data_IF_543582461511
#
_entry.id   IF_543582461511
#
_cell.length_a   1.000
_cell.length_b   1.000
_cell.length_c   1.000
_cell.angle_alpha   90.00
_cell.angle_beta   90.00
_cell.angle_gamma   90.00
#
_symmetry.space_group_name_H-M   'P 1'
#
loop_
_entity.id
_entity.type
_entity.pdbx_description
1 polymer ?
#
# COMPACT_ATOMS: atom_id res chain seq x y z
N UNK A 1 21.82 -5.92 25.71
CA UNK A 1 20.83 -6.20 25.38
C UNK A 1 19.59 -5.57 24.95
N UNK A 2 18.59 -5.32 24.22
CA UNK A 2 18.12 -4.15 23.77
C UNK A 2 17.13 -4.30 23.68
N UNK A 3 16.09 -3.96 24.69
CA UNK A 3 14.45 -4.18 25.10
C UNK A 3 13.88 -3.24 23.78
N UNK A 4 13.01 -4.18 23.43
CA UNK A 4 12.07 -3.22 22.44
C UNK A 4 11.26 -2.60 22.71
N UNK A 5 11.59 -1.26 22.84
CA UNK A 5 10.81 -0.14 23.35
C UNK A 5 9.21 0.30 22.28
N UNK A 6 8.60 -0.77 22.28
CA UNK A 6 7.27 -0.36 21.20
C UNK A 6 6.52 0.99 22.09
N UNK A 7 7.20 2.06 21.23
CA UNK A 7 6.19 3.82 21.09
C UNK A 7 4.98 3.58 21.28
N UNK A 8 4.47 3.94 22.22
CA UNK A 8 2.99 3.52 22.38
C UNK A 8 1.98 4.33 21.40
N UNK A 9 2.52 5.36 20.20
CA UNK A 9 2.15 5.53 19.11
C UNK A 9 2.74 5.25 17.98
N UNK A 10 3.67 4.10 18.03
CA UNK A 10 4.74 4.03 16.89
C UNK A 10 3.93 3.09 15.69
N UNK A 11 4.81 2.36 14.31
CA UNK A 11 4.03 1.56 13.31
C UNK A 11 4.82 0.39 14.13
N UNK A 12 4.54 -0.85 13.73
CA UNK A 12 4.76 -1.90 13.74
C UNK A 12 6.50 -1.75 13.32
N UNK A 13 7.10 -1.67 12.46
CA UNK A 13 8.48 -1.00 12.12
C UNK A 13 9.49 -0.54 13.12
N UNK A 14 8.66 -0.20 14.46
CA UNK A 14 8.93 1.34 15.40
C UNK A 14 9.23 -0.31 16.46
N UNK A 15 9.05 -1.47 16.61
CA UNK A 15 9.19 -2.37 17.53
C UNK A 15 10.46 -2.74 17.03
N UNK A 16 11.34 -2.78 16.11
CA UNK A 16 12.64 -3.11 15.57
C UNK A 16 13.71 -2.09 16.48
N UNK A 17 14.80 -2.80 16.72
CA UNK A 17 16.18 -2.06 17.49
C UNK A 17 16.44 -1.23 17.01
N UNK A 18 16.85 -0.13 17.32
CA UNK A 18 17.35 1.33 16.47
C UNK A 18 18.47 1.52 16.35
N UNK A 19 19.57 0.65 15.54
CA UNK A 19 21.49 1.14 15.96
C UNK A 19 21.59 2.31 15.92
N UNK A 20 22.51 2.62 17.02
CA UNK A 20 22.91 3.54 17.39
C UNK A 20 23.73 4.74 16.55
N UNK A 21 24.46 3.93 15.60
CA UNK A 21 25.00 4.97 14.52
C UNK A 21 23.88 5.38 13.40
N UNK A 22 24.27 6.72 13.15
CA UNK A 22 23.62 6.86 12.10
C UNK A 22 23.32 6.26 10.77
N UNK A 23 24.39 5.72 10.12
CA UNK A 23 24.34 4.64 8.89
C UNK A 23 23.71 3.62 9.19
N UNK A 24 24.34 3.18 9.97
CA UNK A 24 23.30 1.68 10.18
C UNK A 24 21.40 1.83 9.98
N UNK A 25 21.33 2.93 10.70
CA UNK A 25 20.12 3.35 11.33
C UNK A 25 19.50 3.64 9.96
N UNK A 26 20.20 4.55 8.90
CA UNK A 26 19.32 4.45 7.45
C UNK A 26 19.69 3.44 6.67
N UNK A 27 20.69 2.47 6.56
CA UNK A 27 20.61 1.14 6.29
C UNK A 27 19.55 0.09 6.47
N UNK A 28 19.06 0.50 8.02
CA UNK A 28 17.84 0.03 8.10
C UNK A 28 16.76 0.32 7.51
N UNK A 29 16.25 1.79 7.72
CA UNK A 29 15.43 2.49 7.02
C UNK A 29 15.13 2.54 5.59
N UNK A 30 16.66 2.23 4.75
CA UNK A 30 15.80 1.64 3.50
C UNK A 30 16.04 0.58 2.76
N UNK A 31 16.45 -0.55 3.82
CA UNK A 31 15.96 -2.20 3.81
C UNK A 31 14.43 -1.99 4.36
N UNK A 32 13.78 -1.46 5.27
CA UNK A 32 12.43 -1.68 5.20
C UNK A 32 11.82 -1.11 3.92
N UNK A 33 12.08 0.23 3.68
CA UNK A 33 11.59 0.38 2.38
C UNK A 33 11.45 -0.15 1.28
N UNK A 34 12.72 -0.69 0.96
CA UNK A 34 12.57 -1.64 -0.30
C UNK A 34 12.16 -2.77 -0.25
N UNK A 35 12.22 -3.51 0.93
CA UNK A 35 11.25 -4.70 1.47
C UNK A 35 9.47 -4.20 1.50
N UNK A 36 9.22 -3.15 1.90
CA UNK A 36 7.72 -2.68 1.53
C UNK A 36 7.77 -2.40 0.19
N UNK A 37 8.16 -2.26 -0.96
CA UNK A 37 8.21 -2.41 -2.42
C UNK A 37 7.88 -3.58 -2.75
N UNK A 38 8.71 -4.12 -2.30
CA UNK A 38 8.79 -5.79 -2.83
C UNK A 38 7.91 -6.65 -2.26
N UNK A 39 7.06 -6.38 -1.75
CA UNK A 39 6.02 -6.92 -0.83
C UNK A 39 4.90 -5.98 -1.60
N UNK A 40 4.76 -5.51 -2.06
CA UNK A 40 4.09 -4.66 -3.22
C UNK A 40 3.92 -5.54 -4.54
N UNK A 41 5.34 -5.55 -4.73
CA UNK A 41 5.55 -6.23 -6.31
C UNK A 41 4.90 -7.38 -6.20
N UNK A 42 4.64 -8.01 -4.73
CA UNK A 42 4.65 -9.60 -4.99
C UNK A 42 3.23 -10.02 -4.98
N UNK A 43 2.72 -9.44 -4.35
CA UNK A 43 1.06 -9.15 -4.19
C UNK A 43 0.75 -8.44 -5.22
N UNK A 44 1.21 -7.65 -6.08
CA UNK A 44 0.90 -6.93 -7.30
C UNK A 44 0.56 -8.14 -8.45
N UNK A 45 1.46 -9.54 -8.22
CA UNK A 45 1.31 -10.52 -9.21
C UNK A 45 -0.07 -11.38 -9.08
N UNK A 46 -0.71 -11.29 -7.72
CA UNK A 46 -2.00 -11.94 -7.64
C UNK A 46 -3.05 -11.35 -8.73
N UNK A 47 -3.07 -11.44 -9.41
CA UNK A 47 -4.08 -10.39 -10.49
C UNK A 47 -5.33 -11.86 -10.99
N UNK A 48 -6.22 -10.64 -10.86
CA UNK A 48 -7.68 -11.41 -12.34
C UNK A 48 -7.49 -10.72 -13.25
N UNK A 49 -7.05 -10.78 -14.58
CA UNK A 49 -6.97 -9.83 -15.42
C UNK A 49 -8.52 -9.23 -15.77
N UNK A 50 -8.32 -7.97 -16.01
CA UNK A 50 -9.72 -7.38 -16.10
C UNK A 50 -9.35 -6.23 -16.89
N UNK A 51 -10.13 -5.63 -18.05
CA UNK A 51 -9.84 -4.51 -18.70
C UNK A 51 -11.22 -3.28 -18.13
N UNK A 52 -10.57 -2.09 -17.87
CA UNK A 52 -9.02 -1.44 -18.34
C UNK A 52 -8.42 -1.41 -17.18
N UNK A 53 -8.62 -1.81 -15.78
CA UNK A 53 -7.46 -1.66 -14.89
C UNK A 53 -7.94 -4.22 -14.17
N UNK A 54 -7.17 -4.32 -13.54
CA UNK A 54 -7.09 -5.54 -13.39
C UNK A 54 -7.37 -5.58 -11.92
N UNK A 55 -7.93 -6.96 -11.48
CA UNK A 55 -8.12 -6.45 -9.79
C UNK A 55 -6.96 -7.12 -9.46
N UNK A 56 -6.10 -6.43 -8.24
CA UNK A 56 -4.96 -6.89 -7.44
C UNK A 56 -4.66 -7.12 -6.46
N UNK A 57 -4.00 -8.37 -5.80
CA UNK A 57 -3.28 -7.92 -4.21
C UNK A 57 -2.70 -6.75 -3.93
N UNK A 58 -2.55 -5.73 -5.03
CA UNK A 58 -1.85 -4.13 -4.64
C UNK A 58 -2.09 -3.71 -3.26
N UNK A 59 -3.38 -3.28 -3.63
CA UNK A 59 -4.45 -2.51 -2.84
C UNK A 59 -4.28 -3.01 -1.04
N UNK A 60 -4.50 -4.19 -1.12
CA UNK A 60 -3.97 -5.18 0.11
C UNK A 60 -2.26 -4.88 0.53
N UNK A 61 -1.43 -4.98 -0.29
CA UNK A 61 -0.02 -4.70 0.23
C UNK A 61 0.25 -3.10 0.67
N UNK A 62 -0.28 -2.12 -0.18
CA UNK A 62 -0.39 -1.11 0.26
C UNK A 62 -0.75 -0.70 1.38
N UNK A 63 -2.03 -0.80 2.14
CA UNK A 63 -2.15 -0.93 3.65
C UNK A 63 -1.18 -1.07 4.42
N UNK A 64 -1.17 -3.21 4.31
CA UNK A 64 -0.27 -3.45 5.30
C UNK A 64 0.98 -3.07 5.38
N UNK A 65 1.73 -2.18 4.06
CA UNK A 65 2.76 -1.91 3.80
C UNK A 65 2.64 -0.08 4.80
N UNK A 66 1.74 0.32 4.10
CA UNK A 66 1.74 2.17 5.04
C UNK A 66 1.25 1.30 6.96
N UNK A 67 0.52 0.79 7.17
CA UNK A 67 0.74 0.74 8.44
C UNK A 67 1.32 0.18 9.24
N UNK A 68 2.31 -0.80 8.74
CA UNK A 68 3.76 -1.43 9.35
C UNK A 68 5.04 -0.49 9.20
N UNK A 69 5.44 0.57 8.57
CA UNK A 69 6.35 1.26 7.87
C UNK A 69 5.73 2.90 8.88
N UNK A 70 4.96 3.24 8.88
CA UNK A 70 4.26 4.47 8.90
C UNK A 70 4.00 5.62 8.04
N UNK A 71 3.61 6.40 7.98
CA UNK A 71 3.43 7.43 7.04
C UNK A 71 4.60 7.73 5.87
N UNK A 72 5.68 8.01 6.73
CA UNK A 72 7.27 8.55 5.90
C UNK A 72 7.98 7.07 4.77
N UNK A 73 8.07 6.02 5.77
CA UNK A 73 8.71 4.88 4.93
C UNK A 73 7.36 4.54 4.20
N UNK A 74 6.51 4.40 4.43
CA UNK A 74 5.37 3.46 4.05
C UNK A 74 5.21 4.50 2.49
N UNK A 75 5.33 5.61 2.67
CA UNK A 75 4.93 6.76 1.35
C UNK A 75 6.40 6.18 0.08
N UNK A 76 7.61 6.19 1.47
CA UNK A 76 8.52 6.01 0.45
C UNK A 76 8.80 4.54 -0.36
N UNK A 77 8.01 4.05 0.22
CA UNK A 77 8.17 2.33 -0.22
C UNK A 77 7.27 2.45 -1.61
N UNK A 78 6.39 3.07 -1.68
CA UNK A 78 5.56 3.01 -2.61
C UNK A 78 5.84 3.88 -3.87
N UNK A 79 6.67 4.56 -3.66
CA UNK A 79 7.33 6.00 -4.22
C UNK A 79 8.33 4.78 -5.25
N UNK A 80 9.14 4.30 -4.00
CA UNK A 80 10.19 3.35 -4.61
C UNK A 80 9.87 2.04 -5.70
N UNK A 81 8.22 1.79 -5.04
CA UNK A 81 8.08 0.56 -6.16
C UNK A 81 7.58 1.25 -7.69
N UNK A 82 6.56 2.37 -7.06
CA UNK A 82 6.24 3.11 -9.04
C UNK A 82 7.76 3.93 -9.75
N UNK A 83 9.01 3.87 -9.16
CA UNK A 83 10.35 4.29 -9.92
C UNK A 83 10.85 2.85 -10.44
N UNK A 84 11.21 1.99 -9.49
CA UNK A 84 11.39 0.32 -10.16
C UNK A 84 10.61 0.28 -10.92
N UNK A 85 9.53 0.20 -11.32
CA UNK A 85 8.18 -0.32 -12.32
C UNK A 85 8.53 0.60 -13.70
N UNK A 86 8.71 2.36 -13.44
CA UNK A 86 8.95 3.08 -14.78
C UNK A 86 10.39 2.81 -14.65
N UNK A 87 11.40 2.10 -13.85
CA UNK A 87 12.83 2.10 -14.24
C UNK A 87 13.02 0.91 -15.42
N UNK A 88 11.73 0.08 -15.30
CA UNK A 88 11.88 -1.51 -16.23
C UNK A 88 12.03 -2.33 -15.19
N UNK A 89 11.65 -2.47 -14.26
CA UNK A 89 11.54 -3.49 -13.40
C UNK A 89 10.40 -4.48 -13.64
N UNK A 90 10.13 -5.71 -13.82
CA UNK A 90 8.54 -6.26 -14.06
C UNK A 90 8.46 -6.77 -12.30
N UNK A 91 7.64 -5.74 -11.91
CA UNK A 91 6.92 -4.85 -10.55
C UNK A 91 5.67 -5.01 -10.59
N UNK A 92 4.77 -4.37 -11.62
CA UNK A 92 3.78 -3.89 -11.77
C UNK A 92 2.76 -5.30 -12.21
N UNK A 93 1.61 -5.17 -12.09
CA UNK A 93 0.47 -6.14 -12.19
C UNK A 93 0.80 -7.14 -13.50
N UNK A 94 1.10 -8.61 -13.46
CA UNK A 94 0.89 -9.67 -14.92
C UNK A 94 2.60 -9.16 -15.16
N UNK A 95 3.61 -9.44 -14.19
CA UNK A 95 5.23 -9.14 -14.36
C UNK A 95 5.51 -7.96 -15.44
N UNK A 96 4.66 -6.93 -15.11
CA UNK A 96 4.89 -5.80 -16.32
C UNK A 96 5.75 -4.37 -15.37
N UNK A 97 6.49 -3.69 -16.59
CA UNK A 97 7.12 -2.41 -15.77
C UNK A 97 8.12 -2.00 -17.23
N UNK A 98 7.66 -0.90 -17.38
CA UNK A 98 8.05 0.52 -18.23
C UNK A 98 8.09 1.56 -17.76
N UNK A 99 8.39 2.71 -18.55
CA UNK A 99 8.21 4.18 -18.79
C UNK A 99 6.53 4.02 -19.44
N UNK A 100 6.17 3.53 -20.48
CA UNK A 100 5.03 2.99 -21.24
C UNK A 100 4.20 2.87 -20.50
N UNK A 101 3.78 2.74 -19.06
CA UNK A 101 2.80 2.55 -18.14
C UNK A 101 2.11 3.42 -18.34
N UNK A 102 3.23 4.89 -18.02
CA UNK A 102 2.40 6.26 -18.27
C UNK A 102 1.10 6.19 -19.16
N UNK A 103 1.22 5.05 -20.43
CA UNK A 103 -0.10 5.28 -21.03
C UNK A 103 -1.11 4.31 -20.91
N UNK A 104 -0.77 3.74 -19.66
CA UNK A 104 -1.66 2.58 -19.41
C UNK A 104 -2.87 3.32 -18.68
N UNK A 105 -4.37 3.22 -19.12
CA UNK A 105 -5.52 3.71 -17.69
C UNK A 105 -5.27 3.43 -15.96
N UNK A 106 -4.67 2.07 -15.91
CA UNK A 106 -4.10 1.71 -14.49
C UNK A 106 -3.01 2.34 -13.64
N UNK A 107 -2.49 3.00 -14.54
CA UNK A 107 -1.36 3.76 -14.31
C UNK A 107 -1.47 4.93 -12.96
N UNK A 108 -2.83 5.73 -13.26
CA UNK A 108 -2.86 6.35 -11.74
C UNK A 108 -3.38 5.98 -10.34
N UNK A 109 -3.81 4.66 -10.78
CA UNK A 109 -3.97 4.11 -9.53
C UNK A 109 -2.56 3.68 -8.65
N UNK A 110 -1.44 3.29 -9.17
CA UNK A 110 -0.10 3.23 -8.70
C UNK A 110 0.20 4.70 -7.90
N UNK A 111 -0.01 6.05 -8.71
CA UNK A 111 0.32 6.88 -8.11
C UNK A 111 -0.58 7.17 -6.70
N UNK A 112 -1.85 7.01 -6.93
CA UNK A 112 -2.55 6.80 -5.84
C UNK A 112 -2.22 6.24 -4.49
N UNK A 113 -1.52 4.88 -4.91
CA UNK A 113 -1.33 4.43 -3.90
C UNK A 113 -0.38 4.37 -2.65
N UNK A 114 0.79 6.05 -3.12
CA UNK A 114 1.63 6.91 -2.20
C UNK A 114 0.73 7.00 -1.22
N UNK A 115 -0.05 7.91 -1.75
CA UNK A 115 -0.71 8.85 -0.73
C UNK A 115 -1.69 7.92 0.28
N UNK A 116 -2.06 7.16 -0.48
CA UNK A 116 -3.15 5.84 0.42
C UNK A 116 -2.30 5.05 1.21
N UNK A 117 -1.12 4.62 1.39
CA UNK A 117 0.14 4.11 2.59
C UNK A 117 0.18 5.29 3.12
N UNK A 118 0.40 6.43 3.20
CA UNK A 118 0.43 7.35 4.27
C UNK A 118 -0.85 7.62 5.11
N UNK A 119 -2.12 7.59 4.19
CA UNK A 119 -3.19 7.47 5.61
C UNK A 119 -3.12 6.31 6.71
N UNK A 120 -3.16 5.12 5.81
CA UNK A 120 -2.72 3.59 6.58
C UNK A 120 -1.75 4.23 7.47
N UNK A 121 -0.60 4.31 7.27
CA UNK A 121 0.16 5.20 8.42
C UNK A 121 -0.01 5.82 9.23
N UNK A 122 -0.62 6.68 8.62
CA UNK A 122 -1.36 8.09 9.62
C UNK A 122 -2.08 7.45 10.46
N UNK A 123 -2.83 6.38 10.53
CA UNK A 123 -3.80 5.83 11.16
C UNK A 123 -3.10 4.74 12.38
N UNK A 124 -1.95 4.05 11.37
CA UNK A 124 -1.24 3.52 12.64
C UNK A 124 -0.38 3.97 13.49
N UNK A 125 0.10 5.46 13.44
CA UNK A 125 1.09 6.13 14.34
C UNK A 125 -0.19 6.52 15.59
N UNK A 126 -1.57 6.86 15.66
CA UNK A 126 -2.59 7.11 16.19
C UNK A 126 -3.14 5.60 16.89
N UNK A 127 -2.24 4.42 16.78
CA UNK A 127 -3.12 3.06 17.31
C UNK A 127 -4.14 2.63 17.32
N UNK A 128 -4.66 3.40 16.13
CA UNK A 128 -6.08 2.88 15.18
C UNK A 128 -6.31 1.57 14.77
N UNK A 129 -4.97 1.11 14.43
CA UNK A 129 -4.87 -0.28 13.37
C UNK A 129 -4.81 -1.39 14.46
N UNK A 130 -4.40 -0.58 16.20
CA UNK A 130 -4.69 -1.97 17.37
C UNK A 130 -6.09 -2.55 17.72
N UNK A 131 -6.98 -1.80 17.23
CA UNK A 131 -8.30 -1.93 17.23
C UNK A 131 -9.15 -2.45 16.41
N UNK A 132 -9.64 -3.75 15.75
CA UNK A 132 -10.10 -4.17 14.24
C UNK A 132 -11.07 -3.69 13.76
N UNK A 133 -11.79 -2.98 14.38
CA UNK A 133 -12.96 -2.44 13.50
C UNK A 133 -12.74 -1.04 13.64
N UNK A 134 -11.75 -0.40 14.32
CA UNK A 134 -11.20 1.29 13.76
C UNK A 134 -10.21 1.47 12.60
N UNK A 135 -9.55 0.10 12.94
CA UNK A 135 -8.36 -0.59 11.67
C UNK A 135 -8.98 -0.74 10.37
N UNK A 136 -10.24 -1.09 10.63
CA UNK A 136 -11.13 -1.50 9.47
C UNK A 136 -11.64 -0.53 8.78
N UNK A 137 -12.16 0.48 9.51
CA UNK A 137 -12.73 1.50 9.09
C UNK A 137 -11.73 2.61 8.30
N UNK A 138 -10.67 2.95 9.17
CA UNK A 138 -9.06 3.27 8.66
C UNK A 138 -8.50 2.68 7.01
N UNK A 139 -8.62 1.33 7.18
CA UNK A 139 -8.18 1.01 6.02
C UNK A 139 -8.98 1.01 4.73
N UNK A 140 -9.97 0.81 4.62
CA UNK A 140 -11.10 1.23 3.93
C UNK A 140 -11.26 2.81 3.69
N UNK A 141 -10.22 3.82 4.06
CA UNK A 141 -10.48 5.04 4.09
C UNK A 141 -9.17 5.26 3.02
N UNK A 142 -8.35 4.75 3.45
CA UNK A 142 -6.94 4.17 2.78
C UNK A 142 -6.99 3.68 1.75
N UNK A 143 -7.74 2.58 0.99
CA UNK A 143 -8.37 2.08 0.00
C UNK A 143 -8.93 3.07 -0.87
N UNK A 144 -9.89 4.28 -0.31
CA UNK A 144 -10.25 5.17 -1.06
C UNK A 144 -9.75 6.10 -2.08
N UNK A 145 -8.31 6.07 -1.53
CA UNK A 145 -7.67 7.56 -1.88
C UNK A 145 -7.03 6.89 -3.53
N UNK A 146 -6.23 5.65 -3.67
CA UNK A 146 -5.91 5.50 -4.94
C UNK A 146 -6.95 5.65 -5.92
N UNK A 147 -8.66 5.54 -5.91
CA UNK A 147 -9.68 6.11 -6.73
C UNK A 147 -9.76 7.15 -6.77
N UNK A 148 -9.64 8.74 -6.21
CA UNK A 148 -9.39 9.95 -6.35
C UNK A 148 -8.33 10.40 -7.27
N UNK A 149 -7.24 9.51 -7.58
CA UNK A 149 -6.54 9.86 -8.51
C UNK A 149 -6.55 9.02 -9.65
N UNK A 150 -6.64 7.66 -9.35
CA UNK A 150 -6.70 6.52 -10.18
C UNK A 150 -7.94 6.61 -11.50
N UNK A 151 -8.74 7.57 -11.04
CA UNK A 151 -9.96 7.22 -11.98
C UNK A 151 -10.10 8.45 -12.91
N UNK A 152 -10.37 9.67 -12.07
CA UNK A 152 -9.25 10.58 -13.10
C UNK A 152 -8.75 10.64 -14.29
N UNK A 153 -7.28 9.51 -13.67
CA UNK A 153 -6.22 9.63 -14.92
C UNK A 153 -7.15 8.57 -15.19
N UNK A 154 -7.37 7.76 -15.38
CA UNK A 154 -8.11 5.91 -15.91
C UNK A 154 -9.06 6.90 -17.31
N UNK A 155 -10.06 8.20 -16.83
CA UNK A 155 -10.99 8.84 -17.86
C UNK A 155 -9.70 9.47 -18.78
N UNK A 156 -9.15 10.19 -18.16
CA UNK A 156 -8.16 10.93 -19.09
C UNK A 156 -7.06 10.10 -20.60
N UNK A 157 -6.84 9.19 -19.90
CA UNK A 157 -5.85 8.09 -21.02
C UNK A 157 -7.03 7.16 -21.40
N UNK A 158 -8.48 6.74 -21.25
CA UNK A 158 -9.27 5.91 -22.06
C UNK A 158 -9.71 7.11 -23.32
N UNK A 159 -10.56 8.51 -22.99
CA UNK A 159 -11.18 9.31 -23.58
C UNK A 159 -10.20 10.33 -24.46
N UNK A 160 -9.38 10.69 -24.12
CA UNK A 160 -8.22 11.89 -24.49
C UNK A 160 -7.02 10.83 -25.12
N UNK A 161 -6.39 9.73 -24.92
CA UNK A 161 -5.07 9.22 -25.35
C UNK A 161 -6.18 7.89 -26.37
N UNK A 162 -6.77 7.14 -26.44
CA UNK A 162 -7.17 6.25 -26.50
C UNK A 162 -8.57 6.34 -27.21
N UNK A 163 -9.29 7.73 -27.49
CA UNK A 163 -10.63 7.70 -28.19
C UNK A 163 -11.35 7.09 -28.00
N UNK A 164 -11.53 6.47 -26.63
CA UNK A 164 -13.14 5.85 -26.52
C UNK A 164 -14.23 6.81 -26.02
N UNK A 165 -14.36 8.05 -25.98
CA UNK A 165 -15.39 8.45 -26.32
C UNK A 165 -16.28 8.18 -24.32
N UNK A 166 -15.83 7.34 -23.61
CA UNK A 166 -16.67 7.16 -22.45
C UNK A 166 -17.61 8.05 -21.38
N UNK A 167 -18.45 7.85 -21.24
CA UNK A 167 -19.42 8.42 -20.38
C UNK A 167 -18.94 8.48 -18.55
N UNK A 168 -18.90 9.49 -17.74
CA UNK A 168 -18.49 9.69 -16.54
C UNK A 168 -19.03 8.55 -15.93
N UNK A 169 -20.72 7.11 -15.99
CA UNK A 169 -20.70 6.33 -15.29
C UNK A 169 -20.14 5.12 -15.92
N UNK A 170 -19.55 4.98 -17.27
CA UNK A 170 -18.63 3.89 -17.78
C UNK A 170 -17.51 3.56 -16.65
N UNK A 171 -16.84 5.41 -16.96
CA UNK A 171 -15.60 5.16 -16.16
C UNK A 171 -16.00 4.74 -14.41
N UNK A 172 -17.18 5.30 -13.91
CA UNK A 172 -16.91 4.53 -12.26
C UNK A 172 -17.52 3.22 -12.13
N UNK A 173 -18.18 2.83 -13.45
CA UNK A 173 -18.22 1.34 -13.14
C UNK A 173 -17.36 0.45 -14.00
N UNK A 174 -16.66 1.04 -14.56
CA UNK A 174 -14.94 0.28 -14.79
C UNK A 174 -13.83 0.60 -13.62
N UNK A 175 -13.80 1.80 -13.09
CA UNK A 175 -12.69 2.32 -12.26
C UNK A 175 -13.05 1.76 -10.48
N UNK A 176 -14.21 1.71 -10.29
CA UNK A 176 -14.90 1.82 -8.84
C UNK A 176 -15.46 0.20 -8.73
N UNK A 177 -16.48 0.15 -9.02
CA UNK A 177 -17.50 -1.00 -8.98
C UNK A 177 -16.80 -2.22 -8.80
N UNK A 178 -15.94 -2.77 -9.88
CA UNK A 178 -15.34 -4.03 -9.31
C UNK A 178 -14.59 -4.15 -8.22
N UNK A 179 -14.11 -3.46 -7.50
CA UNK A 179 -13.17 -3.35 -6.86
C UNK A 179 -14.11 -3.23 -5.43
N UNK A 180 -14.98 -2.93 -4.95
CA UNK A 180 -15.35 -2.55 -4.16
C UNK A 180 -15.35 -3.76 -2.99
N UNK A 181 -16.52 -4.90 -3.53
CA UNK A 181 -16.32 -5.82 -2.84
C UNK A 181 -14.76 -6.42 -2.06
N UNK A 182 -14.00 -6.54 -3.62
CA UNK A 182 -12.45 -6.93 -3.00
C UNK A 182 -11.69 -5.97 -2.29
N UNK A 183 -12.21 -4.85 -2.34
CA UNK A 183 -11.46 -4.02 -1.26
C UNK A 183 -12.10 -4.09 -0.15
N UNK A 184 -13.08 -4.25 0.32
CA UNK A 184 -13.58 -4.14 1.59
C UNK A 184 -13.30 -5.77 2.13
N UNK A 185 -13.16 -6.67 1.55
CA UNK A 185 -12.47 -7.84 1.92
C UNK A 185 -10.71 -7.95 2.45
N UNK A 186 -10.14 -7.13 1.53
CA UNK A 186 -8.94 -6.31 1.56
C UNK A 186 -8.62 -6.07 2.60
N UNK A 187 -9.37 -5.09 3.08
CA UNK A 187 -9.35 -4.16 4.02
C UNK A 187 -9.98 -4.93 5.39
N UNK A 188 -10.45 -5.71 5.32
CA UNK A 188 -10.81 -6.63 6.30
C UNK A 188 -9.91 -7.34 6.98
N UNK A 189 -9.34 -8.02 5.97
CA UNK A 189 -7.69 -8.77 6.04
C UNK A 189 -6.51 -8.22 6.92
N UNK A 190 -6.49 -6.80 6.02
CA UNK A 190 -5.18 -6.30 7.09
C UNK A 190 -5.67 -5.93 8.14
N UNK A 191 -7.35 -5.59 8.37
CA UNK A 191 -7.83 -5.43 10.06
C UNK A 191 -7.89 -6.35 11.25
N UNK A 192 -7.65 -7.37 10.03
CA UNK A 192 -6.95 -8.65 11.29
C UNK A 192 -5.76 -8.79 11.48
N UNK A 193 -5.26 -8.80 10.32
CA UNK A 193 -3.70 -8.90 9.71
C UNK A 193 -2.79 -8.02 11.19
N UNK A 194 -2.75 -7.04 10.93
CA UNK A 194 -1.88 -5.28 11.29
C UNK A 194 -1.97 -5.72 13.48
N UNK A 195 -3.16 -5.90 13.65
CA UNK A 195 -3.83 -6.50 15.04
C UNK A 195 -3.03 -7.76 15.80
N UNK A 196 -2.73 -8.40 15.14
CA UNK A 196 -2.55 -10.16 15.37
C UNK A 196 -0.60 -9.66 14.97
N UNK A 197 -0.40 -9.16 14.06
CA UNK A 197 1.08 -8.81 14.02
C UNK A 197 1.80 -8.28 15.78
N UNK A 198 0.54 -6.60 16.28
CA UNK A 198 1.01 -6.12 17.22
C UNK A 198 0.60 -6.90 18.44
N UNK A 199 -0.24 -8.25 18.48
CA UNK A 199 0.06 -9.00 19.76
C UNK A 199 1.15 -10.18 19.92
N UNK A 200 1.67 -10.78 18.29
CA UNK A 200 2.71 -11.73 18.14
C UNK A 200 3.93 -10.61 18.78
N UNK A 201 4.60 -9.31 18.62
CA UNK A 201 5.61 -8.27 19.17
C UNK A 201 5.14 -7.94 20.73
N UNK A 202 3.89 -8.40 21.08
CA UNK A 202 3.64 -8.17 22.68
C UNK A 202 4.22 -9.19 23.81
N UNK A 203 4.03 -10.54 22.73
CA UNK A 203 4.17 -11.41 23.74
C UNK A 203 5.35 -11.82 23.50
N UNK A 204 6.36 -11.87 22.40
CA UNK A 204 7.97 -11.84 22.32
C UNK A 204 8.46 -10.69 23.42
N UNK A 205 7.92 -9.52 23.24
CA UNK A 205 8.55 -9.04 24.53
C UNK A 205 8.40 -9.57 25.99
N UNK A 206 7.13 -10.09 26.15
CA UNK A 206 7.02 -10.79 27.34
C UNK A 206 7.73 -11.60 27.98
N UNK A 207 8.99 -12.31 26.83
CA UNK A 207 9.42 -14.00 26.67
C UNK A 207 10.67 -13.49 26.80
N UNK A 208 10.85 -12.34 26.95
CA UNK A 208 12.37 -11.39 27.60
C UNK A 208 12.33 -11.03 28.28
N UNK A 209 11.39 -10.94 29.35
CA UNK A 209 11.78 -10.29 30.66
C UNK A 209 11.85 -11.86 31.88
#
# INVERSE_FOLDING_TARGET
MSTLTVSPRGPLAGALPRPSSRARAFALDAALVVAGAAVVALLAQAEIPLWPVPITGQTLAVVLVGASLGVRRGGMALLTYLLAGLAGLPVFAGFSGSIAAVASPSFGFIVGFIPAAMVAGYAAQRAWDRRPLIAFAAFVAASIVPFLIGVPYMAFILNTVMGAELSVAQIFAAGVTPFIVGGLIKAAIAAAVIPLAWRGVAALDRDRD
#
